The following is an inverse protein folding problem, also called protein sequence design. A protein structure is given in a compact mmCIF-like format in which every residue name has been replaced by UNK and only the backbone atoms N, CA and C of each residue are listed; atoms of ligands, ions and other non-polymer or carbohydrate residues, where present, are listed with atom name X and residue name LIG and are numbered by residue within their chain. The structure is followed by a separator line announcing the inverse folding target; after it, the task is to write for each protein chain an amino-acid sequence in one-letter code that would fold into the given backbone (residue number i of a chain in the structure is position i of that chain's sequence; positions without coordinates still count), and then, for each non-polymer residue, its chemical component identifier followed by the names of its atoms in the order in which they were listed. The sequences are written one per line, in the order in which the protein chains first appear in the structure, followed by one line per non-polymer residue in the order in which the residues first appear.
data_IF_060994102124
#
_entry.id   IF_060994102124
#
_cell.length_a   1.000
_cell.length_b   1.000
_cell.length_c   1.000
_cell.angle_alpha   90.00
_cell.angle_beta   90.00
_cell.angle_gamma   90.00
#
_symmetry.space_group_name_H-M   'P 1'
#
loop_
_entity.id
_entity.type
_entity.pdbx_description
1 polymer ?
#
# COMPACT_ATOMS: atom_id res chain seq x y z
N UNK A 1 -22.37 -17.75 25.89
CA UNK A 1 -21.00 -17.91 25.01
C UNK A 1 -20.09 -18.34 25.47
N UNK A 2 -19.27 -19.09 25.50
CA UNK A 2 -17.88 -19.26 26.00
C UNK A 2 -16.83 -19.15 25.31
N UNK A 3 -15.83 -19.07 25.26
CA UNK A 3 -14.61 -18.53 24.39
C UNK A 3 -13.86 -20.03 23.78
N UNK A 4 -14.48 -21.07 24.57
CA UNK A 4 -14.22 -22.63 23.77
C UNK A 4 -15.31 -23.01 22.89
N UNK A 5 -16.58 -22.40 22.89
CA UNK A 5 -17.33 -22.33 21.55
C UNK A 5 -16.97 -21.37 21.19
N UNK A 6 -16.51 -20.15 20.50
CA UNK A 6 -16.37 -19.64 19.76
C UNK A 6 -15.11 -19.97 18.52
N UNK A 7 -14.02 -21.18 19.81
CA UNK A 7 -12.67 -21.55 19.07
C UNK A 7 -13.11 -22.93 18.19
N UNK A 8 -14.16 -23.60 18.55
CA UNK A 8 -14.51 -24.79 17.97
C UNK A 8 -15.52 -24.82 16.98
N UNK A 9 -16.21 -22.96 17.13
CA UNK A 9 -16.78 -23.12 15.74
C UNK A 9 -15.62 -22.37 14.82
N UNK A 10 -15.06 -21.68 15.35
CA UNK A 10 -13.77 -21.49 13.70
C UNK A 10 -13.37 -22.34 13.32
N UNK A 11 -12.76 -23.39 14.25
CA UNK A 11 -11.80 -24.81 14.00
C UNK A 11 -12.84 -25.93 13.18
N UNK A 12 -14.00 -25.66 12.72
CA UNK A 12 -15.28 -26.50 11.97
C UNK A 12 -15.76 -25.68 11.09
N UNK A 13 -14.99 -24.35 10.58
CA UNK A 13 -15.36 -24.03 9.45
C UNK A 13 -15.20 -23.90 8.26
N UNK A 14 -15.31 -24.52 7.40
CA UNK A 14 -14.23 -24.91 6.14
C UNK A 14 -13.76 -23.76 4.96
N UNK A 15 -14.19 -22.37 5.27
CA UNK A 15 -13.53 -21.21 4.88
C UNK A 15 -12.49 -20.74 6.00
N UNK A 16 -12.38 -20.98 6.92
CA UNK A 16 -11.53 -20.66 7.32
C UNK A 16 -10.18 -21.81 8.01
N UNK A 17 -10.07 -23.10 7.40
CA UNK A 17 -9.22 -24.14 7.39
C UNK A 17 -8.17 -23.31 5.95
N UNK A 18 -8.73 -22.41 5.03
CA UNK A 18 -7.80 -22.26 3.93
C UNK A 18 -6.83 -20.78 4.53
N UNK A 19 -7.09 -20.03 6.05
CA UNK A 19 -6.24 -19.28 6.12
C UNK A 19 -5.32 -19.46 7.41
N UNK A 20 -5.15 -20.61 7.44
CA UNK A 20 -4.59 -21.78 8.54
C UNK A 20 -3.05 -21.73 8.61
N UNK A 21 -1.94 -21.18 7.02
CA UNK A 21 -0.96 -20.79 7.47
C UNK A 21 -0.10 -19.49 6.69
N UNK A 22 -1.36 -18.58 7.41
CA UNK A 22 -0.72 -17.48 6.88
C UNK A 22 0.29 -16.75 8.53
N UNK A 23 1.50 -17.17 8.70
CA UNK A 23 2.34 -16.78 9.68
C UNK A 23 2.21 -15.54 9.79
N UNK A 24 1.28 -14.80 10.65
CA UNK A 24 1.38 -13.38 10.52
C UNK A 24 2.21 -12.80 11.55
N UNK A 25 3.08 -13.77 12.63
CA UNK A 25 4.92 -13.26 13.11
C UNK A 25 5.84 -12.80 12.08
N UNK A 26 5.36 -13.31 10.49
CA UNK A 26 6.43 -12.44 9.71
C UNK A 26 5.79 -11.29 8.71
N UNK A 27 5.02 -10.86 9.64
CA UNK A 27 3.83 -9.85 8.73
C UNK A 27 4.74 -8.67 9.27
N UNK A 28 5.18 -7.86 7.75
CA UNK A 28 5.94 -6.50 8.58
C UNK A 28 5.25 -5.54 8.53
N UNK A 29 5.13 -4.83 9.63
CA UNK A 29 4.21 -3.24 9.63
C UNK A 29 4.48 -2.43 9.00
N UNK A 30 4.43 -2.34 7.60
CA UNK A 30 4.74 -1.26 6.67
C UNK A 30 3.51 0.36 7.20
N UNK A 31 4.16 0.97 7.93
CA UNK A 31 4.20 2.40 8.21
C UNK A 31 3.89 2.94 7.20
N UNK A 32 3.07 3.45 6.33
CA UNK A 32 3.01 4.29 4.99
C UNK A 32 4.14 5.99 5.66
N UNK A 33 4.76 5.92 4.82
CA UNK A 33 5.53 7.84 4.96
C UNK A 33 4.25 8.58 5.11
N UNK A 34 4.47 9.69 6.17
CA UNK A 34 3.43 11.08 5.88
C UNK A 34 3.48 11.66 4.54
N UNK A 35 2.75 11.98 3.76
CA UNK A 35 2.71 12.51 2.65
C UNK A 35 2.06 13.96 3.49
N UNK A 36 2.74 15.21 2.76
CA UNK A 36 1.84 16.42 3.34
C UNK A 36 1.47 16.39 2.16
N UNK A 37 0.08 16.65 1.98
CA UNK A 37 -0.80 17.87 0.78
C UNK A 37 -0.18 19.45 0.85
N UNK A 38 0.09 19.33 -0.13
CA UNK A 38 0.91 20.86 -0.67
C UNK A 38 0.36 20.90 -2.43
N UNK A 39 -0.05 22.38 -2.32
CA UNK A 39 -1.02 22.53 -4.06
C UNK A 39 0.92 22.68 -4.79
N UNK A 40 1.24 22.48 -5.55
CA UNK A 40 2.42 22.83 -7.00
C UNK A 40 1.32 22.90 -8.25
N UNK A 41 2.20 24.09 -8.96
CA UNK A 41 1.75 24.03 -10.60
C UNK A 41 2.15 23.08 -11.06
N UNK A 42 2.16 22.29 -11.87
CA UNK A 42 2.44 20.76 -12.77
C UNK A 42 2.15 21.45 -14.60
N UNK A 43 2.98 21.53 -15.52
CA UNK A 43 3.17 21.40 -16.87
C UNK A 43 1.64 21.00 -17.15
N UNK A 44 0.84 21.47 -18.17
CA UNK A 44 0.09 20.57 -18.38
C UNK A 44 0.37 19.54 -19.51
N UNK A 45 1.57 19.32 -19.89
CA UNK A 45 1.93 18.21 -21.11
C UNK A 45 2.22 16.97 -20.17
N UNK A 46 2.76 17.35 -18.65
CA UNK A 46 3.01 16.43 -17.68
C UNK A 46 1.87 15.73 -16.97
N UNK A 47 0.72 16.56 -16.99
CA UNK A 47 -0.27 16.02 -16.23
C UNK A 47 -0.93 15.29 -17.20
N UNK A 48 -1.44 15.56 -18.63
CA UNK A 48 -1.58 14.74 -19.70
C UNK A 48 -1.08 13.64 -19.48
N UNK A 49 0.18 13.45 -19.39
CA UNK A 49 0.87 12.14 -19.76
C UNK A 49 0.63 11.25 -18.83
N UNK A 50 0.76 11.79 -17.63
CA UNK A 50 0.68 10.84 -16.41
C UNK A 50 -0.87 10.26 -16.04
N UNK A 51 -1.84 11.46 -16.45
CA UNK A 51 -3.23 11.18 -16.46
C UNK A 51 -3.80 9.84 -17.73
N UNK A 52 -2.77 9.96 -19.16
CA UNK A 52 -2.88 8.96 -19.91
C UNK A 52 -2.86 7.25 -19.85
N UNK A 53 -2.04 7.16 -18.41
CA UNK A 53 -1.38 6.02 -17.74
C UNK A 53 -2.56 5.52 -17.09
N UNK A 54 -3.85 6.60 -16.88
CA UNK A 54 -4.98 5.96 -16.09
C UNK A 54 -4.55 6.32 -14.27
N UNK A 55 -5.39 5.73 -14.13
CA UNK A 55 -5.78 6.17 -12.35
C UNK A 55 -4.33 5.74 -11.70
N UNK A 56 -4.21 6.78 -10.72
CA UNK A 56 -3.10 6.76 -9.46
C UNK A 56 -1.49 7.55 -10.49
N UNK A 57 -2.25 8.38 -11.55
CA UNK A 57 -1.09 9.63 -12.28
C UNK A 57 -0.51 9.99 -10.75
N UNK A 58 -0.97 10.90 -9.81
CA UNK A 58 -0.24 11.36 -8.97
C UNK A 58 0.53 10.33 -8.03
N UNK A 59 0.37 9.37 -7.68
CA UNK A 59 1.21 8.34 -7.22
C UNK A 59 2.00 8.07 -8.09
N UNK A 60 2.19 8.20 -9.06
CA UNK A 60 2.90 8.00 -10.52
C UNK A 60 4.31 9.36 -10.46
N UNK A 61 3.77 10.08 -10.68
CA UNK A 61 4.30 11.56 -10.18
C UNK A 61 5.39 11.91 -9.07
N UNK A 62 4.80 11.30 -7.46
CA UNK A 62 5.46 11.26 -6.37
C UNK A 62 6.50 10.15 -6.37
N UNK A 63 6.42 8.82 -7.10
CA UNK A 63 7.53 7.96 -7.64
C UNK A 63 8.78 8.35 -8.52
N UNK A 64 8.50 9.34 -9.59
CA UNK A 64 9.39 9.88 -10.34
C UNK A 64 10.44 10.51 -9.23
N UNK A 65 9.38 11.60 -8.55
CA UNK A 65 10.02 12.64 -7.40
C UNK A 65 10.93 11.92 -7.12
N UNK A 66 10.41 10.89 -6.16
CA UNK A 66 11.53 9.94 -5.32
C UNK A 66 13.09 9.38 -5.54
N UNK A 67 12.44 8.72 -7.19
CA UNK A 67 13.62 8.04 -8.01
C UNK A 67 14.40 9.01 -7.94
N UNK A 68 14.18 10.52 -8.47
CA UNK A 68 15.30 11.78 -8.95
C UNK A 68 16.14 12.21 -7.69
N UNK A 69 15.19 12.14 -6.21
CA UNK A 69 15.57 12.57 -5.11
C UNK A 69 16.57 11.18 -4.88
N UNK A 70 16.62 10.53 -4.74
CA UNK A 70 17.30 9.05 -4.65
C UNK A 70 18.47 9.24 -5.33
N UNK A 71 18.83 9.64 -6.94
CA UNK A 71 20.14 9.18 -7.56
C UNK A 71 20.55 10.75 -7.03
N UNK A 72 19.93 11.91 -6.46
CA UNK A 72 21.05 12.63 -6.19
C UNK A 72 21.61 12.72 -4.67
N UNK A 73 21.16 11.87 -3.98
CA UNK A 73 21.05 11.75 -2.23
C UNK A 73 22.80 10.76 -2.44
N UNK A 74 22.92 10.10 -3.62
CA UNK A 74 23.73 8.77 -3.40
C UNK A 74 25.43 9.15 -4.31
N UNK A 75 25.04 10.36 -5.14
CA UNK A 75 26.14 11.39 -5.02
C UNK A 75 26.35 12.11 -4.05
#
# INVERSE_FOLDING_TARGET
MTDVELDAAVASDPDWAEFEPIDWSKAEVVVPAKKQAISIRLDQDLIDYFKAQGPGYQRRINAVLRSYMRQRKVG
#
